data_IF_751095994434
#
_entry.id   IF_751095994434
#
_cell.length_a   1.000
_cell.length_b   1.000
_cell.length_c   1.000
_cell.angle_alpha   90.00
_cell.angle_beta   90.00
_cell.angle_gamma   90.00
#
_symmetry.space_group_name_H-M   'P 1'
#
loop_
_entity.id
_entity.type
_entity.pdbx_description
1 polymer ?
#
# COMPACT_ATOMS: atom_id res chain seq x y z
N UNK A 1 -5.95 5.88 -21.29
CA UNK A 1 -7.11 5.36 -20.99
C UNK A 1 -6.72 3.49 -21.45
N UNK A 2 -6.39 2.68 -20.39
CA UNK A 2 -5.88 1.22 -20.37
C UNK A 2 -6.71 0.17 -19.85
N UNK A 3 -8.34 0.30 -19.55
CA UNK A 3 -9.02 -0.68 -19.42
C UNK A 3 -9.08 -1.45 -17.83
N UNK A 4 -7.95 -0.62 -17.08
CA UNK A 4 -7.41 -1.20 -15.64
C UNK A 4 -8.99 -0.29 -15.16
N UNK A 5 -10.20 -0.81 -14.62
CA UNK A 5 -10.70 0.00 -13.83
C UNK A 5 -11.37 -0.51 -12.18
N UNK A 6 -10.65 -1.40 -11.98
CA UNK A 6 -10.16 -2.73 -10.05
C UNK A 6 -9.28 -2.72 -10.34
N UNK A 7 -9.25 -3.23 -8.66
CA UNK A 7 -8.13 -3.81 -8.16
C UNK A 7 -7.88 -5.39 -8.90
N UNK A 8 -8.52 -6.04 -9.77
CA UNK A 8 -8.65 -7.09 -10.55
C UNK A 8 -8.22 -7.16 -11.78
N UNK A 9 -8.21 -5.48 -12.36
CA UNK A 9 -7.91 -5.63 -13.67
C UNK A 9 -6.83 -5.85 -14.33
N UNK A 10 -6.56 -6.40 -15.39
CA UNK A 10 -5.18 -6.95 -16.03
C UNK A 10 -4.52 -5.60 -16.62
N UNK A 11 -3.32 -4.87 -15.84
CA UNK A 11 -2.46 -3.99 -16.81
C UNK A 11 -2.12 -4.50 -18.10
N UNK A 12 -2.71 -4.43 -19.06
CA UNK A 12 -2.39 -4.70 -20.37
C UNK A 12 -0.74 -4.64 -20.84
N UNK A 13 0.01 -5.47 -21.05
CA UNK A 13 1.51 -6.03 -21.24
C UNK A 13 2.00 -4.82 -22.68
N UNK A 14 1.25 -4.64 -23.78
CA UNK A 14 1.75 -3.99 -24.39
C UNK A 14 1.59 -2.53 -24.22
N UNK A 15 1.09 -1.87 -22.94
CA UNK A 15 1.19 -0.43 -22.66
C UNK A 15 2.87 -0.17 -21.78
N UNK A 16 3.29 0.26 -22.93
CA UNK A 16 4.43 0.74 -22.13
C UNK A 16 4.38 1.20 -21.02
N UNK A 17 5.95 1.04 -19.74
CA UNK A 17 5.76 2.12 -18.38
C UNK A 17 7.04 2.84 -18.44
N UNK A 18 7.01 3.52 -17.70
CA UNK A 18 8.51 4.41 -17.80
C UNK A 18 9.59 3.79 -17.68
N UNK A 19 9.38 1.95 -17.08
CA UNK A 19 10.77 1.30 -17.17
C UNK A 19 11.06 0.52 -18.44
N UNK A 20 10.65 0.86 -19.21
CA UNK A 20 10.16 0.29 -20.84
C UNK A 20 11.42 1.55 -21.24
N UNK A 21 10.96 2.57 -21.01
CA UNK A 21 11.91 3.84 -21.39
C UNK A 21 12.54 4.04 -21.10
N UNK A 22 13.14 4.13 -19.64
CA UNK A 22 14.24 3.70 -19.08
C UNK A 22 15.47 2.87 -19.44
N UNK A 23 15.02 1.15 -19.59
CA UNK A 23 15.52 0.08 -20.27
C UNK A 23 16.35 0.78 -21.69
N UNK A 24 15.60 1.22 -22.64
CA UNK A 24 15.77 2.34 -24.10
C UNK A 24 16.93 2.74 -23.79
N UNK A 25 16.55 3.47 -22.58
CA UNK A 25 18.27 4.68 -22.70
C UNK A 25 19.37 3.96 -21.94
N UNK A 26 19.21 2.38 -21.82
CA UNK A 26 21.09 1.85 -21.02
C UNK A 26 20.39 1.99 -19.55
N UNK A 27 19.13 2.06 -19.12
CA UNK A 27 19.28 2.13 -17.38
C UNK A 27 19.00 0.58 -17.29
N UNK A 28 19.55 -0.15 -15.95
CA UNK A 28 19.04 -0.57 -15.38
C UNK A 28 17.71 -0.66 -14.44
N UNK A 29 16.69 -1.78 -14.85
CA UNK A 29 15.82 -1.46 -13.88
C UNK A 29 15.15 -2.80 -13.10
N UNK A 30 15.23 -2.48 -11.47
CA UNK A 30 14.92 -3.18 -10.63
C UNK A 30 13.74 -2.45 -9.60
N UNK A 31 12.64 -4.02 -9.14
CA UNK A 31 11.43 -3.48 -8.07
C UNK A 31 11.80 -4.44 -7.39
N UNK A 32 11.73 -3.72 -5.87
CA UNK A 32 11.81 -4.55 -4.91
C UNK A 32 10.63 -3.98 -4.23
N UNK A 33 9.48 -4.76 -4.18
CA UNK A 33 8.26 -4.57 -3.31
C UNK A 33 7.12 -4.79 -3.92
N UNK A 34 5.86 -4.31 -3.28
CA UNK A 34 4.51 -3.99 -3.87
C UNK A 34 4.44 -3.28 -5.01
N UNK A 35 3.50 -3.83 -6.02
CA UNK A 35 2.91 -3.45 -7.15
C UNK A 35 1.78 -3.41 -7.69
N UNK A 36 1.22 -4.65 -6.99
CA UNK A 36 -0.36 -5.33 -7.41
C UNK A 36 -0.70 -5.37 -8.67
N UNK A 37 -0.12 -5.85 -9.39
CA UNK A 37 0.11 -6.59 -10.80
C UNK A 37 -0.58 -7.23 -11.33
N UNK A 38 -1.65 -7.49 -11.33
CA UNK A 38 -2.77 -8.60 -11.61
C UNK A 38 -2.59 -9.02 -12.70
N UNK A 39 -2.21 -10.48 -13.02
CA UNK A 39 -1.86 -11.33 -14.20
C UNK A 39 -0.81 -11.84 -14.72
N UNK A 40 -0.45 -12.23 -15.47
CA UNK A 40 0.69 -13.19 -15.97
C UNK A 40 2.07 -12.09 -16.04
N UNK A 41 2.21 -10.84 -16.86
CA UNK A 41 2.85 -9.87 -16.42
C UNK A 41 3.29 -9.21 -15.12
N UNK A 42 4.48 -9.78 -14.41
CA UNK A 42 4.69 -9.43 -13.25
C UNK A 42 5.95 -7.99 -12.85
N UNK A 43 6.26 -7.92 -14.39
CA UNK A 43 7.81 -7.00 -14.81
C UNK A 43 7.54 -5.81 -14.92
N UNK A 44 6.10 -5.35 -16.49
CA UNK A 44 5.75 -4.50 -16.78
C UNK A 44 7.02 -3.46 -17.47
N UNK A 45 8.02 -3.59 -17.70
CA UNK A 45 9.28 -2.86 -18.31
C UNK A 45 10.17 -2.90 -17.09
N UNK A 46 10.13 -3.73 -15.83
CA UNK A 46 11.64 -3.88 -14.94
C UNK A 46 12.31 -5.10 -15.46
N UNK A 47 13.54 -5.31 -15.54
CA UNK A 47 14.05 -6.31 -15.73
C UNK A 47 14.13 -7.57 -14.83
N UNK A 48 14.21 -6.93 -13.53
CA UNK A 48 14.09 -7.62 -12.80
C UNK A 48 13.26 -7.60 -11.77
N UNK A 49 12.58 -8.50 -10.99
CA UNK A 49 11.97 -8.21 -9.26
C UNK A 49 12.89 -9.32 -8.46
N UNK A 50 12.74 -8.27 -7.44
CA UNK A 50 13.74 -8.97 -6.19
C UNK A 50 13.14 -9.38 -5.01
N UNK A 51 11.40 -9.10 -5.04
CA UNK A 51 10.99 -9.68 -4.19
C UNK A 51 9.34 -10.47 -4.83
N UNK A 52 8.86 -11.39 -4.23
CA UNK A 52 7.42 -11.39 -4.63
C UNK A 52 6.45 -9.97 -4.21
N UNK A 53 5.46 -10.13 -4.75
CA UNK A 53 4.20 -9.39 -4.23
C UNK A 53 3.98 -9.66 -2.85
N UNK A 54 3.27 -8.91 -1.57
CA UNK A 54 3.23 -9.45 -0.19
C UNK A 54 1.83 -9.99 -0.39
N UNK A 55 0.46 -9.78 -1.24
CA UNK A 55 -0.47 -10.26 -1.57
C UNK A 55 -0.13 -10.70 -3.37
N UNK A 56 -1.03 -12.11 -3.36
CA UNK A 56 -1.06 -12.23 -4.77
C UNK A 56 -2.34 -11.18 -5.39
N UNK A 57 -2.57 -10.44 -6.30
CA UNK A 57 -3.17 -10.19 -7.23
C UNK A 57 -4.20 -10.73 -7.73
N UNK A 58 -5.12 -10.85 -7.79
CA UNK A 58 -5.89 -11.92 -8.65
C UNK A 58 -7.00 -11.53 -8.95
N UNK A 59 -7.80 -12.29 -10.09
CA UNK A 59 -9.13 -11.80 -10.72
C UNK A 59 -10.36 -11.98 -10.00
N UNK A 60 -10.48 -12.56 -8.70
CA UNK A 60 -11.01 -12.94 -7.98
C UNK A 60 -11.37 -11.18 -6.95
N UNK A 61 -10.87 -10.51 -7.25
CA UNK A 61 -10.89 -8.80 -6.18
C UNK A 61 -11.61 -8.29 -6.84
N UNK A 62 -12.36 -8.44 -8.24
CA UNK A 62 -13.33 -7.92 -9.01
C UNK A 62 -14.62 -7.52 -8.30
N UNK A 63 -15.07 -6.59 -7.97
CA UNK A 63 -16.92 -6.32 -7.50
C UNK A 63 -17.38 -6.82 -8.13
N UNK A 64 -18.83 -7.05 -7.57
CA UNK A 64 -20.12 -7.82 -8.56
C UNK A 64 -20.66 -6.25 -8.79
N UNK A 65 -20.35 -5.62 -9.89
CA UNK A 65 -20.52 -4.93 -10.40
C UNK A 65 -22.15 -5.09 -11.00
N UNK A 66 -23.32 -5.86 -10.86
CA UNK A 66 -24.79 -6.34 -10.34
C UNK A 66 -25.28 -5.90 -9.44
N UNK A 67 -24.37 -6.15 -8.42
CA UNK A 67 -24.93 -5.99 -6.95
C UNK A 67 -23.61 -4.58 -6.44
N UNK A 68 -23.77 -3.51 -6.75
CA UNK A 68 -22.46 -2.41 -6.58
C UNK A 68 -23.13 -2.14 -5.32
N UNK A 69 -23.92 -2.27 -4.73
CA UNK A 69 -24.30 -1.62 -3.13
C UNK A 69 -23.77 -3.14 -1.78
N UNK A 70 -23.72 -4.25 -2.66
CA UNK A 70 -23.71 -5.29 -1.95
C UNK A 70 -21.67 -5.27 -1.61
N UNK A 71 -21.50 -5.32 -0.41
CA UNK A 71 -20.03 -5.75 0.34
C UNK A 71 -19.64 -7.16 0.24
N UNK A 72 -18.55 -7.72 -0.74
CA UNK A 72 -18.45 -8.74 -0.69
C UNK A 72 -17.35 -9.20 0.29
N UNK A 73 -17.28 -10.68 1.07
CA UNK A 73 -17.17 -11.20 1.99
C UNK A 73 -15.71 -11.10 2.30
N UNK A 74 -14.96 -11.09 1.41
CA UNK A 74 -13.91 -10.88 1.14
C UNK A 74 -13.30 -9.44 0.98
N UNK A 75 -14.12 -8.51 1.12
CA UNK A 75 -13.53 -7.08 1.01
C UNK A 75 -13.17 -6.60 2.34
N UNK A 76 -12.44 -5.41 2.28
CA UNK A 76 -11.89 -4.83 3.73
C UNK A 76 -13.25 -4.38 4.59
N UNK A 77 -12.78 -4.52 5.57
CA UNK A 77 -13.92 -4.20 6.93
C UNK A 77 -13.31 -2.98 7.66
N UNK A 78 -13.89 -2.75 8.36
CA UNK A 78 -13.17 -1.72 9.41
C UNK A 78 -12.07 -2.33 10.59
N UNK A 79 -12.00 -3.40 10.59
CA UNK A 79 -11.19 -3.95 11.78
C UNK A 79 -9.73 -3.51 11.51
N UNK A 80 -9.48 -3.24 10.79
CA UNK A 80 -8.13 -2.45 10.49
C UNK A 80 -8.17 -1.15 11.35
N UNK A 81 -8.69 -0.28 11.07
CA UNK A 81 -9.48 0.48 12.45
C UNK A 81 -9.34 0.49 13.98
N UNK A 82 -10.24 -0.72 14.15
CA UNK A 82 -10.65 -0.81 15.23
C UNK A 82 -9.63 -1.70 16.26
N UNK A 83 -8.82 -2.09 15.24
CA UNK A 83 -7.62 -2.82 15.89
C UNK A 83 -6.47 -2.02 15.67
N UNK A 84 -6.69 -0.80 15.42
CA UNK A 84 -5.69 -0.22 15.47
C UNK A 84 -4.36 -0.09 16.81
N UNK A 85 -3.51 0.03 16.78
CA UNK A 85 -2.41 -0.31 17.83
C UNK A 85 -0.89 -0.35 17.60
N UNK A 86 -0.25 -0.54 18.74
CA UNK A 86 1.44 -0.90 18.86
C UNK A 86 1.16 -2.71 18.70
N UNK A 87 2.20 -3.18 18.00
CA UNK A 87 2.51 -4.16 17.80
C UNK A 87 3.74 -4.70 17.70
N UNK A 88 4.28 -5.87 18.02
CA UNK A 88 5.39 -6.28 17.84
C UNK A 88 6.12 -7.21 16.85
N UNK A 89 4.92 -7.58 15.52
CA UNK A 89 5.56 -8.02 14.26
C UNK A 89 3.94 -7.99 14.10
N UNK A 90 4.34 -7.67 12.49
CA UNK A 90 3.14 -8.11 11.35
C UNK A 90 3.69 -8.90 10.01
N UNK A 91 2.73 -9.36 9.52
CA UNK A 91 3.55 -9.97 8.33
C UNK A 91 3.54 -8.84 6.82
N UNK A 92 2.99 -7.44 7.32
CA UNK A 92 3.50 -6.49 6.87
C UNK A 92 4.87 -5.72 6.92
N UNK A 93 5.41 -6.35 8.27
CA UNK A 93 6.84 -5.40 8.41
C UNK A 93 7.64 -6.23 8.07
N UNK A 94 7.06 -7.90 7.95
CA UNK A 94 7.98 -8.72 7.68
C UNK A 94 8.33 -8.45 6.33
N UNK A 95 7.32 -8.33 5.39
CA UNK A 95 7.68 -7.67 4.36
C UNK A 95 8.62 -6.61 3.94
N UNK A 96 8.04 -5.60 4.68
CA UNK A 96 8.58 -4.45 4.01
C UNK A 96 10.31 -4.44 4.69
N UNK A 97 10.60 -4.73 5.70
CA UNK A 97 11.79 -5.03 5.87
C UNK A 97 13.02 -6.00 4.80
N UNK A 98 11.79 -7.46 4.48
CA UNK A 98 12.76 -7.50 3.45
C UNK A 98 12.97 -6.83 2.12
N UNK A 99 11.85 -6.21 1.57
CA UNK A 99 11.72 -5.49 0.61
C UNK A 99 13.11 -4.23 0.53
N UNK A 100 13.84 -3.73 1.78
CA UNK A 100 14.70 -2.83 2.54
C UNK A 100 15.53 -3.58 2.01
N UNK A 101 15.60 -4.39 2.46
CA UNK A 101 16.80 -5.43 2.86
C UNK A 101 17.26 -5.63 0.95
N UNK A 102 17.06 -6.60 0.39
CA UNK A 102 16.86 -6.64 -1.11
C UNK A 102 17.11 -5.65 -1.73
N UNK A 103 16.54 -4.49 -1.67
CA UNK A 103 16.81 -2.70 -2.49
C UNK A 103 18.53 -2.16 -1.76
N UNK A 104 18.95 -2.55 -0.72
CA UNK A 104 20.02 -2.33 -0.19
C UNK A 104 21.03 -3.47 -0.81
N UNK A 105 20.59 -4.73 -0.97
CA UNK A 105 21.64 -5.80 -1.91
C UNK A 105 21.74 -5.43 -3.20
N UNK A 106 20.78 -5.21 -3.37
CA UNK A 106 20.77 -4.59 -5.13
C UNK A 106 21.72 -3.60 -5.32
N UNK A 107 21.98 -2.57 -4.74
CA UNK A 107 22.86 -1.32 -4.51
C UNK A 107 24.27 -1.88 -4.25
N UNK A 108 24.21 -2.53 -3.87
CA UNK A 108 25.78 -2.95 -3.69
C UNK A 108 26.25 -3.86 -4.55
N UNK A 109 25.53 -4.78 -4.58
CA UNK A 109 25.85 -5.63 -5.83
C UNK A 109 25.93 -4.88 -7.18
N UNK A 110 24.95 -3.89 -7.59
CA UNK A 110 25.11 -2.92 -8.56
C UNK A 110 26.71 -2.43 -8.66
N UNK A 111 26.91 -1.34 -7.37
CA UNK A 111 27.98 -1.05 -7.36
C UNK A 111 29.17 -1.92 -7.76
N UNK A 112 29.51 -3.20 -6.98
CA UNK A 112 30.36 -3.80 -7.04
C UNK A 112 30.63 -4.66 -9.08
N UNK A 113 29.11 -4.58 -9.25
CA UNK A 113 29.50 -5.33 -10.62
C UNK A 113 29.52 -4.70 -11.98
N UNK A 114 28.50 -3.11 -11.84
CA UNK A 114 28.73 -2.54 -12.87
C UNK A 114 28.04 -0.74 -12.72
N UNK A 115 29.13 -0.66 -11.39
CA UNK A 115 28.97 0.48 -11.45
C UNK A 115 28.72 2.04 -11.48
N UNK A 116 29.00 1.81 -12.98
CA UNK A 116 29.29 3.24 -13.79
C UNK A 116 27.38 3.00 -15.07
N UNK A 117 27.26 1.90 -15.20
CA UNK A 117 25.54 1.65 -15.30
C UNK A 117 24.39 2.44 -14.89
N UNK A 118 23.81 3.49 -15.53
CA UNK A 118 22.61 4.08 -14.86
C UNK A 118 21.57 3.11 -14.18
N UNK A 119 20.89 3.15 -13.06
CA UNK A 119 19.97 2.19 -12.76
C UNK A 119 18.57 3.44 -12.51
N UNK A 120 17.40 2.47 -12.24
CA UNK A 120 16.22 2.43 -11.63
C UNK A 120 16.04 1.79 -10.82
N UNK A 121 16.30 1.27 -9.41
CA UNK A 121 15.69 1.09 -8.48
C UNK A 121 14.21 1.44 -8.14
N UNK A 122 12.89 0.47 -8.11
CA UNK A 122 11.55 0.59 -7.23
C UNK A 122 11.42 0.14 -6.06
N UNK A 123 11.79 1.06 -4.93
CA UNK A 123 11.45 0.16 -3.48
C UNK A 123 9.78 0.82 -3.03
N UNK A 124 9.20 -0.78 -3.28
CA UNK A 124 7.79 -0.17 -2.66
C UNK A 124 7.31 -1.07 -1.59
N UNK A 125 7.29 -0.49 -0.58
CA UNK A 125 7.00 -1.18 0.39
C UNK A 125 5.79 -0.71 0.70
N UNK A 126 4.63 -1.95 2.30
CA UNK A 126 3.85 -1.79 2.26
C UNK A 126 3.24 -0.92 3.29
N UNK A 127 4.07 -0.67 4.21
CA UNK A 127 3.26 0.85 5.17
C UNK A 127 3.41 1.90 4.31
N UNK A 128 2.27 3.00 4.44
CA UNK A 128 1.77 3.36 5.26
C UNK A 128 0.09 2.23 5.47
N UNK A 129 0.05 1.71 4.58
CA UNK A 129 -1.11 1.07 4.05
C UNK A 129 -1.44 0.28 5.49
N UNK A 130 -3.13 0.03 5.65
CA UNK A 130 -3.57 -0.71 6.69
C UNK A 130 -2.72 -2.71 6.79
N UNK A 131 -2.60 -3.19 8.01
CA UNK A 131 -3.52 -2.69 8.98
C UNK A 131 -2.82 -1.50 9.51
N UNK A 132 -3.56 -0.95 10.49
CA UNK A 132 -2.92 0.49 11.11
C UNK A 132 -2.13 -0.39 12.48
N UNK A 133 -1.42 -0.84 12.22
CA UNK A 133 -0.59 -1.81 13.60
C UNK A 133 0.95 -1.48 13.82
N UNK A 134 1.39 -0.59 14.41
CA UNK A 134 3.13 -0.10 14.30
C UNK A 134 4.12 -0.93 15.39
N UNK A 135 5.48 -1.13 15.61
CA UNK A 135 5.98 -1.05 16.04
C UNK A 135 6.12 -0.01 17.51
N UNK A 136 6.13 -0.41 18.76
CA UNK A 136 5.61 0.27 20.02
C UNK A 136 7.15 1.89 19.61
N UNK A 137 7.88 1.77 19.16
CA UNK A 137 8.92 2.26 19.07
C UNK A 137 8.18 3.64 17.96
N UNK A 138 7.80 3.50 16.90
CA UNK A 138 6.87 4.04 16.36
C UNK A 138 5.83 5.14 16.72
N UNK A 139 4.96 4.17 17.52
CA UNK A 139 3.91 4.06 18.46
C UNK A 139 4.01 5.52 19.64
N UNK A 140 4.96 5.66 20.65
CA UNK A 140 5.45 5.72 20.91
C UNK A 140 6.50 7.84 20.79
N UNK A 141 6.16 7.52 19.46
CA UNK A 141 6.84 9.37 18.75
C UNK A 141 5.82 9.94 18.92
N UNK A 142 4.53 10.01 18.86
CA UNK A 142 3.16 10.52 19.07
C UNK A 142 2.58 10.44 20.47
N UNK A 143 1.99 11.58 21.18
CA UNK A 143 1.41 11.47 21.88
C UNK A 143 -0.31 11.60 21.32
N UNK A 144 -1.30 11.27 22.15
CA UNK A 144 -2.60 11.29 22.07
C UNK A 144 -3.03 12.93 21.56
N UNK A 145 -3.00 13.42 22.40
CA UNK A 145 -3.26 15.59 22.69
C UNK A 145 -2.57 16.02 20.85
N UNK A 146 -1.72 15.22 20.35
CA UNK A 146 -1.07 15.28 19.09
C UNK A 146 -1.70 15.46 17.63
N UNK A 147 -2.54 14.41 18.04
CA UNK A 147 -3.58 13.29 16.83
C UNK A 147 -4.52 14.47 16.77
N UNK A 148 -4.61 14.77 15.63
CA UNK A 148 -5.84 15.78 15.03
C UNK A 148 -7.13 14.67 14.86
N UNK A 149 -8.11 14.82 14.98
CA UNK A 149 -9.56 13.98 14.55
C UNK A 149 -9.59 14.76 13.34
N UNK A 150 -10.50 14.35 12.16
CA UNK A 150 -10.54 14.24 10.83
C UNK A 150 -11.34 14.97 10.87
N UNK A 151 -11.55 16.65 9.83
CA UNK A 151 -12.61 17.04 9.89
C UNK A 151 -13.63 16.93 8.66
N UNK A 152 -14.68 16.53 9.38
CA UNK A 152 -15.51 15.77 8.07
C UNK A 152 -17.23 16.63 8.44
N UNK A 153 -17.16 16.80 6.67
CA UNK A 153 -19.08 16.79 6.42
C UNK A 153 -19.84 16.35 7.31
N UNK A 154 -21.30 17.25 7.85
CA UNK A 154 -22.34 16.82 8.39
C UNK A 154 -22.66 15.67 7.03
N UNK A 155 -23.37 14.50 7.90
CA UNK A 155 -23.74 13.50 6.74
C UNK A 155 -25.00 13.44 5.71
N UNK A 156 -25.53 15.16 6.07
CA UNK A 156 -26.64 15.44 5.67
C UNK A 156 -25.67 16.47 3.89
N UNK A 157 -24.42 16.99 4.07
CA UNK A 157 -23.96 17.12 3.25
C UNK A 157 -23.26 16.29 2.31
N UNK A 158 -23.31 15.06 2.66
CA UNK A 158 -22.35 13.95 1.49
C UNK A 158 -23.24 14.19 0.38
N UNK A 159 -21.88 13.95 -0.95
CA UNK A 159 -22.38 13.23 -2.07
C UNK A 159 -23.00 11.75 -2.02
N UNK A 160 -23.85 11.42 -2.80
CA UNK A 160 -24.40 9.81 -3.19
C UNK A 160 -23.33 9.07 -2.75
N UNK A 161 -22.18 9.35 -3.66
CA UNK A 161 -21.19 8.15 -3.61
C UNK A 161 -20.70 8.16 -2.05
N UNK A 162 -20.63 9.09 -1.32
CA UNK A 162 -20.36 9.01 -0.10
C UNK A 162 -21.27 8.80 1.08
N UNK A 163 -22.25 8.49 0.83
CA UNK A 163 -23.33 8.25 1.62
C UNK A 163 -23.99 6.64 1.41
N UNK A 164 -23.15 6.08 -0.34
CA UNK A 164 -23.20 4.88 -0.43
C UNK A 164 -21.99 4.01 0.63
N UNK A 165 -20.94 4.59 0.61
CA UNK A 165 -20.13 3.94 0.70
C UNK A 165 -20.33 3.85 2.96
N UNK A 166 -20.50 4.70 3.17
CA UNK A 166 -20.78 4.68 4.53
C UNK A 166 -21.78 3.63 4.75
N UNK A 167 -22.85 3.34 3.86
CA UNK A 167 -23.73 2.59 4.02
C UNK A 167 -23.40 1.02 3.92
N UNK A 168 -22.67 0.64 2.94
CA UNK A 168 -21.75 -0.49 2.45
C UNK A 168 -20.98 -0.76 3.58
N UNK A 169 -20.71 -0.06 4.47
CA UNK A 169 -19.74 -0.18 5.87
C UNK A 169 -19.79 -0.77 7.20
N UNK A 170 -21.16 0.09 7.05
CA UNK A 170 -21.87 -0.31 8.17
C UNK A 170 -22.10 1.28 9.32
N UNK A 171 -21.31 2.05 8.91
CA UNK A 171 -20.39 3.20 9.32
C UNK A 171 -21.92 4.13 9.35
N UNK A 172 -23.02 4.30 8.48
CA UNK A 172 -23.84 5.36 8.56
C UNK A 172 -24.66 5.43 10.15
N UNK A 173 -25.33 3.81 10.13
CA UNK A 173 -25.59 3.93 11.43
C UNK A 173 -25.17 3.83 12.65
N UNK A 174 -23.63 3.16 12.68
CA UNK A 174 -22.83 2.86 13.17
C UNK A 174 -21.67 3.47 13.20
N UNK A 175 -21.00 4.50 13.52
CA UNK A 175 -19.74 5.59 13.42
C UNK A 175 -18.78 4.82 13.98
N UNK A 176 -17.38 5.19 13.42
CA UNK A 176 -16.52 4.48 14.63
C UNK A 176 -16.42 5.30 15.81
N UNK A 177 -15.84 4.80 16.54
CA UNK A 177 -15.29 5.60 18.19
C UNK A 177 -14.33 6.44 17.93
N UNK A 178 -14.37 7.90 18.51
CA UNK A 178 -13.52 8.49 18.26
C UNK A 178 -12.46 8.11 18.85
N UNK A 179 -11.99 7.46 19.76
CA UNK A 179 -10.37 6.79 20.59
C UNK A 179 -9.93 6.25 19.44
N UNK A 180 -10.69 5.20 18.44
CA UNK A 180 -10.61 4.66 17.11
C UNK A 180 -9.80 4.89 16.49
N UNK A 181 -10.56 6.16 16.08
CA UNK A 181 -10.26 6.95 14.76
C UNK A 181 -9.11 7.16 15.35
N UNK A 182 -8.45 8.06 16.80
CA UNK A 182 -7.40 8.37 16.98
C UNK A 182 -6.21 7.85 17.12
N UNK A 183 -6.14 5.53 17.70
CA UNK A 183 -5.61 4.91 17.62
C UNK A 183 -5.09 4.60 15.92
N UNK A 184 -6.35 4.72 15.22
CA UNK A 184 -5.70 4.29 13.57
C UNK A 184 -4.61 5.60 13.02
N UNK A 185 -4.94 6.78 13.96
CA UNK A 185 -4.27 7.91 12.78
C UNK A 185 -3.12 7.96 13.72
N UNK A 186 -2.87 7.68 14.24
CA UNK A 186 -1.28 7.74 15.43
C UNK A 186 -0.94 6.41 15.22
N UNK A 187 -1.31 5.48 14.90
CA UNK A 187 -0.83 4.12 14.33
C UNK A 187 -0.35 4.87 12.87
N UNK A 188 -0.83 4.91 11.36
CA UNK A 188 -0.54 5.90 10.54
C UNK A 188 0.62 6.47 10.36
N UNK A 189 0.43 7.99 11.36
CA UNK A 189 1.60 8.69 12.02
C UNK A 189 2.98 8.48 11.80
N UNK A 190 2.86 6.82 12.95
CA UNK A 190 3.84 6.07 13.40
C UNK A 190 4.74 5.22 12.37
N UNK A 191 3.29 5.06 11.70
CA UNK A 191 4.14 4.18 9.76
C UNK A 191 4.79 4.89 8.74
N UNK A 192 4.36 6.29 8.88
CA UNK A 192 5.05 7.26 8.22
C UNK A 192 6.41 7.06 8.57
N UNK A 193 6.51 7.47 10.22
CA UNK A 193 8.08 7.56 10.34
C UNK A 193 8.84 6.59 10.06
N UNK A 194 8.29 4.99 10.20
CA UNK A 194 8.74 4.05 10.25
C UNK A 194 9.23 4.02 8.80
N UNK A 195 8.53 4.32 7.83
CA UNK A 195 9.04 4.77 6.21
C UNK A 195 10.07 5.36 6.31
N UNK A 196 9.91 6.78 6.90
CA UNK A 196 11.00 7.75 6.35
C UNK A 196 12.62 7.26 7.59
N UNK A 197 12.14 6.35 8.68
CA UNK A 197 13.31 5.41 8.85
C UNK A 197 14.08 4.74 8.00
N UNK A 198 13.51 4.12 7.07
CA UNK A 198 13.96 3.06 6.44
C UNK A 198 14.35 4.00 5.07
N UNK A 199 14.03 4.80 4.79
CA UNK A 199 14.64 5.76 3.30
C UNK A 199 16.03 6.30 3.81
N UNK A 200 16.03 6.55 5.01
CA UNK A 200 17.00 7.04 5.86
C UNK A 200 18.42 6.08 5.83
N UNK A 201 18.12 5.00 5.46
CA UNK A 201 18.89 3.60 5.92
C UNK A 201 19.72 3.58 4.40
#
# INVERSE_FOLDING_TARGET
>A
KIGAYDNAADFPADVPTYAHYLRRLGYRTALSGKMHFCGPDQLHGYEERLTSDIYPADYGWSVNWDEPDVRPSWYHNMSSVLQAGPCVRTNQLDFDEEVVFKAQQYLFDHIREDGDQPFCLTVSMTHPHDPYTIPKAFWDLYRDEDIPLPQTPEQTDLDPHSQRLLKVYDLWEKPLPVDKIRDARRAYFGACSYIDSNVGK
#
